data_IF_329217697214
#
_entry.id   IF_329217697214
#
_cell.length_a   1.000
_cell.length_b   1.000
_cell.length_c   1.000
_cell.angle_alpha   90.00
_cell.angle_beta   90.00
_cell.angle_gamma   90.00
#
_symmetry.space_group_name_H-M   'P 1'
#
loop_
_entity.id
_entity.type
_entity.pdbx_description
1 polymer ?
#
# COMPACT_ATOMS: atom_id res chain seq x y z
N UNK A 1 -9.71 8.76 3.04
CA UNK A 1 -10.53 9.64 1.98
C UNK A 1 -10.59 11.11 2.66
N UNK A 2 -10.99 11.19 3.83
CA UNK A 2 -10.80 12.38 3.93
C UNK A 2 -10.11 13.83 3.91
N UNK A 3 -8.83 13.23 4.04
CA UNK A 3 -7.86 14.82 3.76
C UNK A 3 -8.43 14.87 2.46
N UNK A 4 -8.36 14.31 1.15
CA UNK A 4 -8.35 14.59 -0.49
C UNK A 4 -9.86 15.31 -0.30
N UNK A 5 -10.53 14.97 0.41
CA UNK A 5 -11.87 15.93 0.36
C UNK A 5 -11.77 17.56 1.14
N UNK A 6 -10.89 17.28 1.83
CA UNK A 6 -10.79 18.79 2.75
C UNK A 6 -9.93 19.58 1.76
N UNK A 7 -8.80 19.02 0.56
CA UNK A 7 -8.60 19.98 -0.29
C UNK A 7 -9.46 20.29 -1.72
N UNK A 8 -11.07 19.53 -1.70
CA UNK A 8 -11.75 19.71 -2.24
C UNK A 8 -11.95 18.91 -3.59
N UNK A 9 -10.94 17.72 -3.38
CA UNK A 9 -10.42 16.49 -4.83
C UNK A 9 -11.98 15.56 -4.07
N UNK A 10 -11.87 14.74 -5.24
CA UNK A 10 -13.12 13.59 -5.44
C UNK A 10 -12.21 12.80 -4.83
N UNK A 11 -13.08 11.85 -3.86
CA UNK A 11 -12.37 10.82 -2.93
C UNK A 11 -13.39 10.17 -2.47
N UNK A 12 -13.36 8.60 -2.56
CA UNK A 12 -13.65 7.97 -2.18
C UNK A 12 -12.80 6.79 -1.21
N UNK A 13 -13.93 6.09 -0.42
CA UNK A 13 -13.23 4.74 0.92
C UNK A 13 -13.30 3.94 0.22
N UNK A 14 -12.95 2.64 -0.33
CA UNK A 14 -13.41 1.49 -1.19
C UNK A 14 -13.64 0.08 0.15
N UNK A 15 -14.50 -0.16 0.80
CA UNK A 15 -14.33 -1.62 1.73
C UNK A 15 -14.85 -2.84 1.09
N UNK A 16 -15.55 -2.53 -0.08
CA UNK A 16 -16.02 -3.73 -0.85
C UNK A 16 -15.33 -3.44 -2.24
N UNK A 17 -14.19 -5.16 -2.61
CA UNK A 17 -13.55 -5.04 -3.31
C UNK A 17 -14.71 -4.87 -4.98
N UNK A 18 -16.11 -5.37 -4.97
CA UNK A 18 -16.87 -5.21 -5.91
C UNK A 18 -16.86 -3.80 -6.43
N UNK A 19 -16.56 -2.78 -5.46
CA UNK A 19 -16.73 -1.42 -5.88
C UNK A 19 -15.82 -0.75 -6.34
N UNK A 20 -14.22 -1.51 -6.24
CA UNK A 20 -13.16 -0.87 -6.81
C UNK A 20 -12.96 -0.21 -8.00
N UNK A 21 -13.56 -1.31 -9.25
CA UNK A 21 -13.12 -0.64 -10.84
C UNK A 21 -14.28 0.55 -11.20
N UNK A 22 -15.73 0.72 -10.40
CA UNK A 22 -16.21 1.46 -10.72
C UNK A 22 -16.27 3.06 -10.13
N UNK A 23 -15.30 2.66 -8.96
CA UNK A 23 -14.60 3.81 -8.10
C UNK A 23 -13.20 4.08 -9.00
N UNK A 24 -12.29 3.48 -9.67
CA UNK A 24 -11.55 3.96 -10.44
C UNK A 24 -11.53 4.95 -11.95
N UNK A 25 -12.75 3.93 -12.65
CA UNK A 25 -13.64 5.23 -13.16
C UNK A 25 -14.08 6.28 -12.86
N UNK A 26 -14.44 6.54 -11.95
CA UNK A 26 -15.39 7.79 -11.13
C UNK A 26 -13.83 8.58 -11.06
N UNK A 27 -13.09 8.02 -10.11
CA UNK A 27 -12.01 8.99 -9.83
C UNK A 27 -11.03 9.47 -10.87
N UNK A 28 -11.20 8.57 -12.36
CA UNK A 28 -11.02 8.98 -13.29
C UNK A 28 -11.24 10.04 -14.51
N UNK A 29 -12.65 10.10 -14.23
CA UNK A 29 -13.29 10.67 -14.48
C UNK A 29 -13.67 12.52 -14.07
N UNK A 30 -12.85 12.43 -12.51
CA UNK A 30 -12.86 13.54 -11.73
C UNK A 30 -11.47 14.46 -11.28
N UNK A 31 -10.49 13.67 -11.81
CA UNK A 31 -9.73 13.76 -11.54
C UNK A 31 -9.56 15.93 -11.84
N UNK A 32 -8.31 15.76 -10.26
CA UNK A 32 -7.62 14.73 -9.72
C UNK A 32 -8.47 14.28 -8.25
N UNK A 33 -8.14 13.20 -8.15
CA UNK A 33 -9.20 12.22 -7.20
C UNK A 33 -8.22 11.29 -6.51
N UNK A 34 -8.63 10.62 -5.02
CA UNK A 34 -8.31 9.81 -4.42
C UNK A 34 -9.34 8.47 -4.13
N UNK A 35 -8.84 7.39 -4.42
CA UNK A 35 -9.06 6.23 -4.12
C UNK A 35 -8.47 5.59 -2.68
N UNK A 36 -9.31 5.57 -1.59
CA UNK A 36 -8.78 4.90 -0.33
C UNK A 36 -9.10 3.68 0.19
N UNK A 37 -8.64 2.91 -0.39
CA UNK A 37 -8.79 0.95 -0.75
C UNK A 37 -8.52 0.38 0.79
N UNK A 38 -9.88 0.12 1.74
CA UNK A 38 -8.92 -1.12 2.57
C UNK A 38 -8.48 -2.23 2.28
N UNK A 39 -7.78 -2.60 2.42
CA UNK A 39 -6.66 -4.19 2.25
C UNK A 39 -6.74 -5.15 3.43
N UNK A 40 -6.49 -6.21 3.35
CA UNK A 40 -6.63 -7.25 4.24
C UNK A 40 -4.82 -7.02 4.76
N UNK A 41 -4.61 -7.38 5.93
CA UNK A 41 -3.48 -7.80 6.32
C UNK A 41 -2.87 -9.21 6.88
N UNK A 42 -3.71 -10.05 6.51
CA UNK A 42 -3.42 -11.89 6.34
C UNK A 42 -3.57 -12.06 4.88
N UNK A 43 -3.68 -11.61 3.58
CA UNK A 43 -3.06 -11.80 2.64
C UNK A 43 -1.52 -12.33 2.41
N UNK A 44 -1.06 -13.38 2.25
CA UNK A 44 0.30 -13.22 1.97
C UNK A 44 1.16 -12.45 0.34
N UNK A 45 1.63 -11.36 0.15
CA UNK A 45 2.03 -10.76 -0.55
C UNK A 45 2.97 -11.16 -1.20
N UNK A 46 3.05 -11.45 -2.83
CA UNK A 46 4.06 -12.21 -3.73
C UNK A 46 5.35 -11.48 -3.18
N UNK A 47 5.35 -10.30 -2.86
CA UNK A 47 7.15 -9.90 -2.33
C UNK A 47 7.04 -10.60 -1.07
N UNK A 48 6.71 -10.70 -0.20
CA UNK A 48 6.88 -11.66 1.43
C UNK A 48 6.96 -12.86 1.27
N UNK A 49 6.62 -13.86 -0.05
CA UNK A 49 7.50 -15.02 -0.64
C UNK A 49 8.60 -15.25 -1.47
N UNK A 50 9.11 -13.88 -1.64
CA UNK A 50 10.21 -13.58 -2.58
C UNK A 50 11.62 -13.57 -1.57
N UNK A 51 11.43 -13.07 -0.65
CA UNK A 51 12.52 -12.51 -0.04
C UNK A 51 12.22 -10.89 0.02
N UNK A 52 13.46 -10.07 0.33
CA UNK A 52 13.81 -8.73 0.15
C UNK A 52 14.32 -8.89 -1.53
N UNK A 53 13.41 -8.04 -2.03
CA UNK A 53 13.89 -7.63 -3.46
C UNK A 53 14.55 -7.62 -3.24
N UNK A 54 15.97 -7.72 -4.07
CA UNK A 54 17.28 -7.33 -4.45
C UNK A 54 17.58 -5.98 -3.40
N UNK A 55 18.29 -6.27 -2.84
CA UNK A 55 18.67 -5.15 -1.94
C UNK A 55 20.07 -4.57 -1.78
N UNK A 56 20.76 -3.89 -2.16
CA UNK A 56 22.11 -2.97 -2.59
C UNK A 56 22.79 -2.97 -1.38
N UNK A 57 23.95 -3.88 -1.14
CA UNK A 57 24.51 -3.44 -0.12
C UNK A 57 24.71 -2.52 1.11
N UNK A 58 24.44 -1.02 0.47
CA UNK A 58 24.63 -0.08 1.62
C UNK A 58 22.80 0.76 2.13
N UNK A 59 21.97 -0.25 1.84
CA UNK A 59 20.55 0.00 1.76
C UNK A 59 20.18 -0.39 3.97
N UNK A 60 19.85 0.29 4.04
CA UNK A 60 19.50 0.52 5.57
C UNK A 60 18.82 -1.23 6.36
N UNK A 61 17.99 -1.89 5.03
CA UNK A 61 17.40 -2.95 5.27
C UNK A 61 17.93 -4.59 5.86
N UNK A 62 19.23 -4.58 5.04
CA UNK A 62 19.86 -5.69 5.29
C UNK A 62 20.69 -5.64 6.84
N UNK A 63 21.55 -4.38 6.89
CA UNK A 63 21.99 -4.13 8.14
C UNK A 63 20.82 -4.28 9.77
N UNK A 64 19.60 -3.74 9.15
CA UNK A 64 18.89 -4.10 9.89
C UNK A 64 18.30 -5.34 10.05
N UNK A 65 18.13 -6.56 9.18
CA UNK A 65 17.54 -7.52 9.17
C UNK A 65 18.74 -8.49 9.62
N UNK A 66 20.16 -8.26 9.57
CA UNK A 66 20.98 -9.11 10.12
C UNK A 66 21.21 -8.66 11.73
N UNK A 67 20.98 -7.31 11.80
CA UNK A 67 20.85 -6.87 13.47
C UNK A 67 19.75 -8.09 14.15
N UNK A 68 18.35 -7.98 13.60
CA UNK A 68 17.19 -8.66 14.03
C UNK A 68 17.80 -10.11 14.35
N UNK A 69 18.04 -10.77 12.98
CA UNK A 69 18.22 -12.23 13.51
C UNK A 69 19.17 -12.81 14.75
N UNK A 70 20.90 -12.15 14.91
CA UNK A 70 21.22 -11.99 15.99
C UNK A 70 20.57 -11.57 16.98
N UNK A 71 19.52 -11.22 17.38
CA UNK A 71 18.82 -10.77 18.56
C UNK A 71 17.95 -12.02 18.94
N UNK A 72 17.52 -12.66 17.82
CA UNK A 72 16.71 -14.03 18.12
C UNK A 72 18.18 -15.48 18.25
N UNK A 73 18.88 -15.07 18.33
CA UNK A 73 19.86 -16.33 18.11
C UNK A 73 20.77 -16.26 19.84
#
# INVERSE_FOLDING_TARGET
AGMARAFGLHAERVTDPARLKDAIADALAHAPALVDVVVTQDALSSDAGKGLGWVPDLQALTAWDDAERARHE
#
